data_IF_944012688937
#
_entry.id   IF_944012688937
#
_cell.length_a   1.000
_cell.length_b   1.000
_cell.length_c   1.000
_cell.angle_alpha   90.00
_cell.angle_beta   90.00
_cell.angle_gamma   90.00
#
_symmetry.space_group_name_H-M   'P 1'
#
loop_
_entity.id
_entity.type
_entity.pdbx_description
1 polymer ?
#
# COMPACT_ATOMS: atom_id res chain seq x y z
N UNK A 1 16.17 -3.67 16.84
CA UNK A 1 14.88 -3.15 14.99
C UNK A 1 13.81 -2.42 16.24
N UNK A 2 14.02 -1.10 15.61
CA UNK A 2 12.86 -0.79 15.99
C UNK A 2 11.22 -0.55 14.92
N UNK A 3 9.95 -0.58 15.47
CA UNK A 3 8.81 -1.02 15.07
C UNK A 3 8.22 0.08 15.49
N UNK A 4 7.03 0.54 14.33
CA UNK A 4 5.77 1.40 14.21
C UNK A 4 4.50 0.48 14.22
N UNK A 5 3.58 0.97 14.64
CA UNK A 5 2.12 0.70 14.18
C UNK A 5 1.30 2.08 13.83
N UNK A 6 0.42 1.35 12.68
CA UNK A 6 -0.39 2.74 11.99
C UNK A 6 -1.51 1.40 11.48
N UNK A 7 -2.18 2.99 11.56
CA UNK A 7 -3.32 2.22 10.88
C UNK A 7 -3.72 3.04 9.29
N UNK A 8 -4.04 1.58 8.47
CA UNK A 8 -4.58 1.30 7.06
C UNK A 8 -5.98 0.90 7.26
N UNK A 9 -6.24 1.20 5.55
CA UNK A 9 -7.62 -0.04 5.61
C UNK A 9 -6.99 -1.56 5.26
N UNK A 10 -7.80 -2.55 6.11
CA UNK A 10 -7.82 -3.80 6.33
C UNK A 10 -6.95 -4.55 5.37
N UNK A 11 -7.49 -4.35 4.01
CA UNK A 11 -7.48 -4.99 2.78
C UNK A 11 -5.92 -4.95 2.29
N UNK A 12 -5.52 -3.44 3.04
CA UNK A 12 -4.35 -2.72 2.51
C UNK A 12 -3.03 -3.72 3.62
N UNK A 13 -3.06 -3.54 4.79
CA UNK A 13 -2.73 -4.20 5.81
C UNK A 13 -2.15 -6.11 5.68
N UNK A 14 -3.64 -6.43 5.12
CA UNK A 14 -3.23 -7.62 4.86
C UNK A 14 -2.31 -8.08 3.43
N UNK A 15 -2.35 -7.08 2.48
CA UNK A 15 -1.26 -6.80 0.84
C UNK A 15 0.07 -6.59 1.56
N UNK A 16 0.21 -5.84 2.64
CA UNK A 16 1.63 -5.07 3.16
C UNK A 16 2.14 -6.52 3.40
N UNK A 17 1.21 -6.89 4.46
CA UNK A 17 2.00 -8.17 5.34
C UNK A 17 2.16 -9.43 4.60
N UNK A 18 1.09 -9.94 3.41
CA UNK A 18 1.19 -10.64 2.59
C UNK A 18 2.65 -10.80 1.88
N UNK A 19 3.11 -9.81 1.52
CA UNK A 19 4.29 -9.21 0.46
C UNK A 19 5.35 -8.94 1.12
N UNK A 20 5.53 -8.35 2.35
CA UNK A 20 6.66 -7.80 3.01
C UNK A 20 7.04 -8.00 4.59
N UNK A 21 6.04 -9.36 4.83
CA UNK A 21 5.86 -9.78 6.43
C UNK A 21 7.63 -10.49 6.60
N UNK A 22 8.24 -9.92 7.56
CA UNK A 22 9.69 -10.60 7.63
C UNK A 22 9.57 -11.64 9.35
N UNK A 23 9.86 -12.65 8.68
CA UNK A 23 9.19 -14.12 9.93
C UNK A 23 10.50 -13.89 10.84
N UNK A 24 11.25 -13.49 10.63
CA UNK A 24 12.70 -13.43 11.53
C UNK A 24 12.71 -12.32 12.44
N UNK A 25 12.05 -11.07 11.71
CA UNK A 25 11.99 -9.81 12.44
C UNK A 25 10.74 -9.82 13.36
N UNK A 26 9.40 -10.55 12.62
CA UNK A 26 8.42 -10.68 13.16
C UNK A 26 7.37 -9.34 13.16
N UNK A 27 7.85 -9.03 11.81
CA UNK A 27 6.98 -7.70 11.61
C UNK A 27 7.36 -7.20 10.05
N UNK A 28 6.82 -6.43 9.09
CA UNK A 28 7.05 -5.78 7.86
C UNK A 28 8.17 -4.89 7.67
N UNK A 29 8.51 -5.28 6.92
CA UNK A 29 10.32 -4.40 7.07
C UNK A 29 10.21 -4.42 5.27
N UNK A 30 10.24 -3.23 4.54
CA UNK A 30 10.72 -2.75 3.85
C UNK A 30 11.56 -2.79 2.70
N UNK A 31 12.05 -3.12 1.56
CA UNK A 31 13.28 -3.39 1.31
C UNK A 31 13.90 -1.26 0.76
N UNK A 32 14.77 -1.19 0.89
CA UNK A 32 15.72 0.03 1.28
C UNK A 32 15.69 0.44 -0.29
N UNK A 33 15.51 -0.10 -1.75
CA UNK A 33 15.07 -0.21 -2.66
C UNK A 33 14.04 0.24 -3.19
N UNK A 34 12.79 0.37 -1.96
CA UNK A 34 11.32 1.18 -2.34
C UNK A 34 11.16 1.89 -2.06
N UNK A 35 10.98 3.19 -2.73
CA UNK A 35 10.37 4.35 -2.65
C UNK A 35 9.74 4.56 -0.97
N UNK A 36 8.44 3.79 -0.60
CA UNK A 36 8.18 3.72 0.92
C UNK A 36 9.04 3.60 1.79
N UNK A 37 10.27 3.16 1.97
CA UNK A 37 11.47 3.18 2.73
C UNK A 37 11.76 4.28 2.33
N UNK A 38 12.02 4.85 2.08
CA UNK A 38 12.22 6.27 1.70
C UNK A 38 11.74 7.23 2.17
N UNK A 39 10.34 7.31 1.52
CA UNK A 39 9.24 7.95 2.53
C UNK A 39 8.69 7.95 3.82
N UNK A 40 9.03 6.68 4.34
CA UNK A 40 8.77 6.44 5.91
C UNK A 40 10.27 7.36 6.85
N UNK A 41 11.51 7.25 6.26
CA UNK A 41 12.32 7.67 6.44
C UNK A 41 12.78 9.79 6.55
N UNK A 42 12.03 10.01 5.50
CA UNK A 42 11.52 11.39 5.43
C UNK A 42 10.23 11.37 6.20
N UNK A 43 9.35 10.74 6.66
CA UNK A 43 8.34 11.50 7.36
C UNK A 43 8.30 11.41 9.14
N UNK A 44 9.77 10.59 9.51
CA UNK A 44 10.17 10.29 10.61
C UNK A 44 10.27 11.49 11.50
N UNK A 45 9.87 11.37 12.83
CA UNK A 45 9.94 12.73 13.72
C UNK A 45 10.42 12.41 15.01
N UNK A 46 10.95 13.17 15.94
CA UNK A 46 11.19 12.95 17.03
C UNK A 46 10.17 12.60 17.80
N UNK A 47 9.89 11.99 18.84
CA UNK A 47 8.91 11.50 19.44
C UNK A 47 8.63 12.95 20.58
N UNK A 48 7.47 13.11 20.64
CA UNK A 48 6.97 14.14 21.72
C UNK A 48 6.65 13.88 23.18
N UNK A 49 7.44 14.04 23.87
CA UNK A 49 7.07 13.54 25.61
C UNK A 49 5.69 13.44 25.87
N UNK A 50 5.20 13.73 25.54
CA UNK A 50 3.40 13.88 25.65
C UNK A 50 2.58 12.72 24.85
N UNK A 51 3.50 12.41 23.59
CA UNK A 51 2.53 11.33 22.99
C UNK A 51 2.50 9.95 23.35
N UNK A 52 1.72 9.00 23.06
CA UNK A 52 1.33 7.28 23.24
C UNK A 52 1.99 7.40 22.27
N UNK A 53 2.89 6.10 22.93
CA UNK A 53 2.86 4.82 21.67
C UNK A 53 1.76 4.20 20.66
N UNK A 54 2.57 4.73 19.28
CA UNK A 54 1.80 3.82 18.20
C UNK A 54 0.65 3.19 18.56
N UNK A 55 0.01 3.18 17.71
CA UNK A 55 -1.06 1.90 17.57
C UNK A 55 -1.77 1.83 16.37
N UNK A 56 -2.19 0.69 15.92
CA UNK A 56 -2.98 0.57 14.64
C UNK A 56 -3.17 -1.26 14.33
N UNK A 57 -3.49 -1.35 13.06
CA UNK A 57 -3.65 -2.53 12.66
C UNK A 57 -2.38 -2.67 11.43
N UNK A 58 -1.14 -2.20 11.57
CA UNK A 58 -0.11 -2.84 10.86
C UNK A 58 1.65 -2.23 11.31
N UNK A 59 1.91 -3.52 12.24
CA UNK A 59 3.47 -2.66 12.03
C UNK A 59 4.35 -2.92 11.34
N UNK A 60 5.37 -2.00 10.89
CA UNK A 60 6.50 -2.37 10.42
C UNK A 60 7.82 -2.23 11.15
N UNK A 61 8.70 -2.29 10.55
CA UNK A 61 10.63 -1.60 11.08
C UNK A 61 11.02 -0.77 10.67
N UNK A 62 11.34 0.43 11.18
CA UNK A 62 12.08 1.71 11.05
C UNK A 62 13.00 1.45 9.54
N UNK A 63 13.18 2.45 8.92
CA UNK A 63 14.22 2.34 8.01
C UNK A 63 15.39 2.83 9.01
N UNK A 64 16.57 1.52 8.59
CA UNK A 64 17.87 1.97 9.34
C UNK A 64 18.91 2.02 8.62
N UNK A 65 19.71 3.38 8.67
CA UNK A 65 20.59 4.44 7.55
C UNK A 65 21.82 4.58 8.65
N UNK A 66 22.73 3.92 7.84
CA UNK A 66 24.09 4.34 8.30
C UNK A 66 24.45 5.60 8.66
N UNK A 67 23.49 6.68 8.21
CA UNK A 67 23.63 8.17 8.57
C UNK A 67 22.26 8.41 8.41
N UNK A 68 22.26 9.91 9.61
CA UNK A 68 20.98 10.45 9.44
C UNK A 68 20.04 10.61 10.90
N UNK A 69 18.90 10.03 10.04
CA UNK A 69 17.80 9.91 11.89
C UNK A 69 18.15 8.56 12.51
N UNK A 70 18.50 8.65 14.15
CA UNK A 70 18.84 7.68 14.17
C UNK A 70 17.49 7.17 14.94
N UNK A 71 16.88 5.87 14.52
CA UNK A 71 15.67 5.07 15.14
C UNK A 71 15.17 5.75 16.17
N UNK A 72 16.34 5.26 17.37
CA UNK A 72 15.84 5.31 18.78
C UNK A 72 15.11 6.61 18.98
N UNK A 73 15.78 7.62 18.42
CA UNK A 73 15.06 9.09 18.47
C UNK A 73 14.29 9.30 17.64
N UNK A 74 14.11 9.27 16.30
CA UNK A 74 13.48 9.76 15.62
C UNK A 74 12.33 8.25 14.88
N UNK A 75 11.14 7.93 16.33
CA UNK A 75 10.84 6.81 15.87
C UNK A 75 9.38 6.89 15.97
N UNK A 76 8.81 8.45 15.58
CA UNK A 76 7.16 8.77 15.38
C UNK A 76 6.79 9.39 14.17
N UNK A 77 5.54 8.67 14.04
CA UNK A 77 4.60 9.40 12.48
C UNK A 77 4.05 10.19 13.12
N UNK A 78 3.93 11.76 13.07
CA UNK A 78 2.38 11.86 12.91
C UNK A 78 1.26 11.57 12.53
N UNK A 79 -0.42 12.12 12.50
CA UNK A 79 -1.39 11.59 11.73
C UNK A 79 -1.07 11.58 10.74
N UNK A 80 -0.79 13.40 10.11
CA UNK A 80 -0.68 13.62 8.82
C UNK A 80 0.38 12.37 7.93
N UNK A 81 1.47 12.35 8.32
CA UNK A 81 2.14 11.38 8.48
C UNK A 81 1.71 10.23 8.10
N UNK A 82 1.32 9.19 9.09
CA UNK A 82 0.71 8.19 9.04
C UNK A 82 -0.66 7.92 7.97
N UNK A 83 -1.08 9.16 7.50
CA UNK A 83 -2.47 8.98 6.02
C UNK A 83 -1.47 8.77 4.61
N UNK A 84 -0.34 9.79 5.07
CA UNK A 84 0.53 9.61 3.52
C UNK A 84 1.13 8.67 3.56
N UNK A 85 1.02 7.82 4.12
CA UNK A 85 1.67 6.40 4.07
C UNK A 85 0.92 5.77 4.38
N UNK A 86 -0.80 5.34 4.57
CA UNK A 86 -1.53 4.47 4.47
C UNK A 86 -2.46 4.86 2.63
N UNK A 87 -2.29 6.26 2.45
CA UNK A 87 -2.34 6.38 1.05
C UNK A 87 -1.51 5.91 0.15
N UNK A 88 0.14 5.84 0.24
CA UNK A 88 1.18 5.55 -0.73
C UNK A 88 0.89 3.35 -0.38
N UNK A 89 0.93 3.08 0.87
CA UNK A 89 0.49 1.76 0.98
C UNK A 89 -0.84 1.40 -0.17
N UNK A 90 -1.50 1.99 -0.41
CA UNK A 90 -2.87 1.32 -1.00
C UNK A 90 -2.53 1.81 -2.15
N UNK A 91 -1.67 2.67 -2.65
CA UNK A 91 -1.34 3.16 -4.13
C UNK A 91 -0.38 1.67 -4.82
N UNK A 92 0.00 1.64 -3.67
CA UNK A 92 1.27 0.12 -4.15
C UNK A 92 0.56 -0.97 -4.45
N UNK A 93 -0.41 -1.51 -3.63
CA UNK A 93 -1.42 -2.33 -3.90
C UNK A 93 -2.22 -2.35 -5.35
N UNK A 94 -2.74 -1.16 -5.32
CA UNK A 94 -3.90 -0.91 -6.52
C UNK A 94 -2.50 -0.99 -7.59
N UNK A 95 -2.06 -0.36 -8.12
CA UNK A 95 -1.08 -0.20 -9.01
C UNK A 95 -0.56 -1.90 -9.47
N UNK A 96 -0.11 -2.39 -8.14
CA UNK A 96 0.03 -3.86 -8.69
C UNK A 96 -0.99 -4.85 -9.09
N UNK A 97 -2.07 -4.34 -8.61
CA UNK A 97 -3.44 -5.66 -9.01
C UNK A 97 -3.73 -5.51 -10.14
N UNK A 98 -3.70 -3.76 -10.67
CA UNK A 98 -3.84 -3.55 -12.05
C UNK A 98 -3.17 -3.80 -13.01
N UNK A 99 -1.60 -3.91 -13.12
CA UNK A 99 -0.48 -4.07 -14.08
C UNK A 99 -0.84 -5.66 -13.67
N UNK A 100 -0.76 -6.66 -12.94
CA UNK A 100 -1.16 -8.25 -13.04
C UNK A 100 -2.36 -8.35 -13.92
N UNK A 101 -3.94 -7.81 -13.80
CA UNK A 101 -5.15 -7.94 -14.17
C UNK A 101 -4.78 -7.31 -16.01
N UNK A 102 -3.78 -5.98 -16.48
CA UNK A 102 -4.02 -6.03 -17.50
C UNK A 102 -2.85 -6.78 -18.65
N UNK A 103 -1.25 -7.72 -17.77
CA UNK A 103 -0.80 -8.34 -18.01
C UNK A 103 -1.92 -9.79 -18.63
N UNK A 104 -2.07 -10.45 -17.53
CA UNK A 104 -3.21 -11.32 -17.46
C UNK A 104 -4.62 -11.18 -18.64
N UNK A 105 -5.04 -10.38 -18.66
CA UNK A 105 -5.85 -10.15 -19.88
C UNK A 105 -5.11 -9.86 -21.16
N UNK A 106 -4.20 -9.32 -21.48
CA UNK A 106 -3.85 -8.93 -22.92
C UNK A 106 -2.98 -9.42 -23.21
N UNK A 107 -1.53 -10.66 -22.56
CA UNK A 107 -0.54 -11.18 -22.65
C UNK A 107 -1.31 -12.56 -22.18
N UNK A 108 -1.60 -13.05 -21.25
CA UNK A 108 -1.93 -14.07 -21.21
C UNK A 108 -3.19 -14.85 -21.24
N UNK A 109 -3.82 -13.83 -21.63
CA UNK A 109 -5.51 -14.47 -21.92
C UNK A 109 -6.45 -14.87 -20.97
N UNK A 110 -6.10 -14.64 -19.66
CA UNK A 110 -6.57 -14.66 -18.31
C UNK A 110 -7.56 -13.90 -18.29
N UNK A 111 -8.67 -14.60 -17.13
CA UNK A 111 -9.62 -13.73 -17.36
C UNK A 111 -9.24 -12.53 -15.93
N UNK A 112 -10.13 -11.28 -15.41
CA UNK A 112 -10.04 -10.63 -14.75
C UNK A 112 -10.27 -10.97 -13.55
N UNK A 113 -11.36 -11.51 -13.42
CA UNK A 113 -12.05 -12.18 -12.23
C UNK A 113 -10.59 -13.27 -11.37
N UNK A 114 -10.29 -14.08 -12.04
CA UNK A 114 -9.37 -15.28 -12.27
C UNK A 114 -8.15 -14.52 -10.90
N UNK A 115 -7.79 -13.20 -11.96
CA UNK A 115 -6.52 -12.30 -11.53
C UNK A 115 -6.81 -11.65 -10.48
N UNK A 116 -8.12 -11.53 -9.94
CA UNK A 116 -8.00 -11.01 -8.87
C UNK A 116 -8.15 -11.55 -7.63
N UNK A 117 -8.91 -12.79 -7.90
CA UNK A 117 -8.84 -14.23 -6.77
C UNK A 117 -7.44 -14.74 -6.81
N UNK A 118 -6.11 -14.62 -8.16
CA UNK A 118 -5.34 -14.78 -7.81
C UNK A 118 -4.75 -14.15 -7.01
N UNK A 119 -4.58 -12.63 -6.66
CA UNK A 119 -4.00 -11.68 -6.15
C UNK A 119 -4.42 -11.93 -4.90
N UNK A 120 -5.80 -12.02 -4.35
CA UNK A 120 -6.20 -11.93 -2.92
C UNK A 120 -5.49 -13.57 -2.44
N UNK A 121 -5.48 -14.54 -3.12
CA UNK A 121 -4.62 -16.18 -2.55
C UNK A 121 -3.46 -15.66 -2.27
N UNK A 122 -2.50 -14.79 -2.86
CA UNK A 122 -1.19 -14.13 -3.08
C UNK A 122 -0.80 -13.71 -1.65
N UNK A 123 -1.47 -12.70 -1.71
CA UNK A 123 -1.48 -12.26 -0.37
C UNK A 123 -2.35 -12.68 0.45
N UNK A 124 -3.17 -13.33 1.05
CA UNK A 124 -4.04 -13.59 1.88
C UNK A 124 -4.93 -12.71 2.95
N UNK A 125 -5.48 -11.88 1.27
CA UNK A 125 -6.43 -10.74 1.52
C UNK A 125 -7.91 -11.53 1.74
N UNK A 126 -8.47 -10.58 2.92
CA UNK A 126 -10.00 -11.67 3.04
C UNK A 126 -10.80 -10.55 3.29
N UNK A 127 -10.56 -9.02 3.87
CA UNK A 127 -11.21 -8.03 4.28
C UNK A 127 -11.82 -7.41 3.36
N UNK A 128 -11.69 -7.41 1.77
CA UNK A 128 -12.44 -7.32 0.49
C UNK A 128 -12.56 -8.19 -0.10
N UNK A 129 -14.08 -7.75 -0.62
CA UNK A 129 -14.25 -9.00 -2.13
C UNK A 129 -14.10 -8.59 -3.12
N UNK A 130 -14.03 -9.64 -3.95
CA UNK A 130 -13.40 -9.81 -5.48
C UNK A 130 -13.95 -8.48 -6.10
N UNK A 131 -15.26 -8.73 -6.08
CA UNK A 131 -16.14 -7.81 -7.28
C UNK A 131 -15.63 -6.15 -6.31
N UNK A 132 -15.35 -5.88 -5.19
CA UNK A 132 -14.85 -4.82 -4.55
C UNK A 132 -13.35 -4.16 -5.77
N UNK A 133 -12.71 -5.24 -5.62
CA UNK A 133 -11.65 -5.02 -6.51
C UNK A 133 -11.91 -4.94 -7.71
N UNK A 134 -12.56 -5.93 -8.63
CA UNK A 134 -12.96 -5.46 -10.21
C UNK A 134 -13.69 -3.97 -10.37
N UNK A 135 -14.41 -3.68 -9.28
CA UNK A 135 -14.80 -2.01 -9.51
C UNK A 135 -14.17 -1.31 -9.50
N UNK A 136 -13.00 -1.39 -8.64
CA UNK A 136 -12.06 -0.46 -8.83
C UNK A 136 -11.73 -0.01 -9.64
N UNK A 137 -10.52 -1.31 -10.38
CA UNK A 137 -9.79 -1.66 -11.62
C UNK A 137 -11.13 -1.11 -12.83
N UNK A 138 -12.21 -1.32 -12.78
CA UNK A 138 -13.13 -0.64 -14.05
C UNK A 138 -13.15 0.94 -13.61
N UNK A 139 -13.80 1.21 -12.60
CA UNK A 139 -13.42 2.72 -12.40
C UNK A 139 -12.27 3.47 -12.69
N UNK A 140 -11.24 2.72 -12.28
CA UNK A 140 -9.85 3.59 -12.86
C UNK A 140 -9.57 3.14 -14.67
N UNK A 141 -10.03 1.99 -15.07
CA UNK A 141 -9.96 1.79 -16.36
C UNK A 141 -11.04 2.82 -17.60
N UNK A 142 -12.01 3.42 -17.18
CA UNK A 142 -12.54 4.06 -17.73
C UNK A 142 -12.44 5.70 -17.29
N UNK A 143 -11.73 6.13 -16.07
CA UNK A 143 -10.66 6.93 -16.32
C UNK A 143 -9.70 7.57 -16.69
N UNK A 144 -8.82 6.54 -17.43
CA UNK A 144 -7.73 6.27 -18.14
C UNK A 144 -8.40 6.22 -19.49
N UNK A 145 -9.15 5.52 -20.46
CA UNK A 145 -9.61 5.27 -21.07
C UNK A 145 -10.70 6.01 -21.93
N UNK A 146 -11.18 7.68 -21.17
CA UNK A 146 -12.04 8.22 -21.41
C UNK A 146 -11.90 8.93 -22.67
N UNK A 147 -11.96 8.49 -24.44
CA UNK A 147 -12.12 10.07 -25.01
C UNK A 147 -13.18 11.10 -24.48
N UNK A 148 -12.62 12.21 -24.72
CA UNK A 148 -13.68 13.44 -25.03
C UNK A 148 -14.65 12.78 -25.39
N UNK A 149 -15.85 12.98 -24.41
CA UNK A 149 -16.95 12.76 -25.46
C UNK A 149 -17.43 13.39 -26.37
N UNK A 150 -17.51 13.44 -27.48
CA UNK A 150 -18.40 14.01 -28.60
C UNK A 150 -19.42 14.99 -28.17
N UNK A 151 -19.16 16.33 -28.44
CA UNK A 151 -20.37 17.29 -28.21
C UNK A 151 -21.44 17.02 -28.92
N UNK A 152 -22.77 16.36 -28.75
CA UNK A 152 -23.81 15.92 -28.84
C UNK A 152 -24.29 18.10 -29.48
N UNK A 153 -23.97 18.45 -30.46
CA UNK A 153 -24.47 19.23 -31.34
C UNK A 153 -26.02 19.16 -31.74
N UNK A 154 -26.88 19.92 -31.06
CA UNK A 154 -28.48 19.75 -31.29
C UNK A 154 -28.40 20.78 -32.32
N UNK A 155 -28.80 20.48 -33.71
CA UNK A 155 -29.14 21.62 -34.79
C UNK A 155 -30.07 21.60 -33.93
#
# INVERSE_FOLDING_TARGET
>A
MITVKTTVEPHVAEYIRGKFYDREAGAVRFPPTLDIYILIYDLLQKRPATNPVDSGNLEFALPERREGKDPDSYNYLSGRAQKILADKMRLMMWAELHDLMDENKHINGIQFKESVFMFMRKYAIESITEDALLKNYQRWRDKQRRKKKRGYSRK
#
